data_IF_609396342266
#
_entry.id   IF_609396342266
#
_cell.length_a   1.000
_cell.length_b   1.000
_cell.length_c   1.000
_cell.angle_alpha   90.00
_cell.angle_beta   90.00
_cell.angle_gamma   90.00
#
_symmetry.space_group_name_H-M   'P 1'
#
loop_
_entity.id
_entity.type
_entity.pdbx_description
1 polymer ?
#
# COMPACT_ATOMS: atom_id res chain seq x y z
N UNK A 1 -26.50 -26.94 5.57
CA UNK A 1 -27.40 -25.41 4.91
C UNK A 1 -26.12 -25.24 3.73
N UNK A 2 -26.31 -25.13 2.87
CA UNK A 2 -25.43 -24.75 1.38
C UNK A 2 -25.41 -23.27 1.92
N UNK A 3 -24.53 -22.86 1.75
CA UNK A 3 -24.04 -21.84 1.79
C UNK A 3 -24.02 -20.85 0.70
N UNK A 4 -24.86 -19.94 0.47
CA UNK A 4 -25.24 -19.33 -1.06
C UNK A 4 -24.89 -17.86 -1.35
N UNK A 5 -23.50 -17.78 -0.36
CA UNK A 5 -22.81 -16.53 -0.91
C UNK A 5 -22.23 -16.78 -2.27
N UNK A 6 -22.11 -15.87 -3.18
CA UNK A 6 -21.29 -15.59 -4.35
C UNK A 6 -19.82 -14.93 -4.42
N UNK A 7 -19.67 -14.75 -2.99
CA UNK A 7 -18.06 -14.16 -2.61
C UNK A 7 -17.68 -14.71 -1.91
N UNK A 8 -16.12 -14.73 -2.30
CA UNK A 8 -14.94 -15.64 -1.42
C UNK A 8 -14.80 -14.74 -0.33
N UNK A 9 -14.56 -15.49 1.27
CA UNK A 9 -14.15 -14.71 2.48
C UNK A 9 -13.38 -14.90 2.38
N UNK A 10 -12.49 -15.49 1.68
CA UNK A 10 -10.61 -15.56 1.63
C UNK A 10 -10.25 -15.37 0.70
N UNK A 11 -9.54 -14.12 0.39
CA UNK A 11 -8.66 -13.81 -1.19
C UNK A 11 -6.97 -14.04 -0.38
N UNK A 12 -6.13 -14.59 -0.95
CA UNK A 12 -4.98 -14.98 -1.21
C UNK A 12 -4.53 -14.46 -2.45
N UNK A 13 -3.69 -13.43 -2.61
CA UNK A 13 -3.19 -13.02 -4.11
C UNK A 13 -1.74 -12.63 -4.29
N UNK A 14 -0.98 -12.74 -5.08
CA UNK A 14 0.42 -12.54 -5.35
C UNK A 14 0.76 -11.72 -6.38
N UNK A 15 1.11 -10.28 -6.47
CA UNK A 15 1.35 -10.20 -7.52
C UNK A 15 2.88 -10.01 -8.03
N UNK A 16 3.35 -9.50 -9.17
CA UNK A 16 4.76 -9.87 -9.15
C UNK A 16 5.07 -9.11 -10.24
N UNK A 17 5.67 -8.02 -9.82
CA UNK A 17 6.39 -6.33 -10.94
C UNK A 17 7.38 -6.32 -10.95
N UNK A 18 7.78 -5.93 -12.24
CA UNK A 18 8.93 -5.87 -13.03
C UNK A 18 9.71 -4.87 -12.29
N UNK A 19 11.05 -5.30 -11.55
CA UNK A 19 11.74 -4.25 -11.15
C UNK A 19 12.57 -3.07 -12.16
N UNK A 20 13.44 -1.93 -12.18
CA UNK A 20 13.97 -1.00 -12.48
C UNK A 20 14.91 -2.13 -14.05
N UNK A 21 15.58 -3.11 -13.36
CA UNK A 21 16.36 -3.85 -14.07
C UNK A 21 15.92 -4.74 -14.64
N UNK A 22 14.58 -5.37 -14.65
CA UNK A 22 14.19 -6.42 -15.05
C UNK A 22 14.06 -6.67 -16.52
N UNK A 23 14.88 -5.99 -17.51
CA UNK A 23 14.84 -5.85 -18.84
C UNK A 23 16.73 -6.83 -19.08
N UNK A 24 17.42 -6.53 -18.03
CA UNK A 24 18.46 -7.00 -17.56
C UNK A 24 18.78 -8.13 -16.94
N UNK A 25 18.36 -8.46 -15.72
CA UNK A 25 17.47 -9.44 -14.70
C UNK A 25 16.49 -9.90 -14.37
N UNK A 26 16.18 -11.12 -15.20
CA UNK A 26 14.34 -11.39 -14.95
C UNK A 26 14.26 -11.84 -13.25
N UNK A 27 15.28 -11.66 -12.48
CA UNK A 27 14.90 -11.91 -11.29
C UNK A 27 14.72 -10.71 -9.99
N UNK A 28 14.63 -9.50 -10.91
CA UNK A 28 14.97 -8.36 -10.66
C UNK A 28 13.12 -7.76 -10.50
N UNK A 29 12.25 -8.31 -9.13
CA UNK A 29 11.02 -8.50 -9.33
C UNK A 29 10.62 -7.94 -7.88
N UNK A 30 9.62 -6.97 -8.06
CA UNK A 30 8.58 -6.49 -6.82
C UNK A 30 7.75 -8.01 -6.29
N UNK A 31 7.52 -8.29 -5.68
CA UNK A 31 6.58 -9.18 -5.03
C UNK A 31 5.58 -8.40 -3.94
N UNK A 32 3.92 -8.71 -4.72
CA UNK A 32 3.44 -8.12 -3.40
C UNK A 32 2.26 -9.09 -3.46
N UNK A 33 2.26 -9.57 -1.93
CA UNK A 33 0.90 -10.22 -1.27
C UNK A 33 -0.03 -9.52 -0.84
N UNK A 34 -0.95 -10.05 -1.24
CA UNK A 34 -2.44 -9.17 -1.17
C UNK A 34 -3.35 -10.41 -0.24
N UNK A 35 -3.92 -10.27 1.20
CA UNK A 35 -4.70 -11.20 1.86
C UNK A 35 -5.88 -10.42 2.98
N UNK A 36 -7.04 -11.24 2.24
CA UNK A 36 -8.42 -10.59 2.92
C UNK A 36 -9.32 -11.77 3.67
N UNK A 37 -9.36 -11.42 5.14
CA UNK A 37 -10.09 -12.39 5.49
C UNK A 37 -11.31 -12.15 6.14
N UNK A 38 -12.44 -12.49 5.66
CA UNK A 38 -14.00 -12.34 6.14
C UNK A 38 -14.26 -13.42 7.55
N UNK A 39 -13.74 -14.21 7.84
CA UNK A 39 -14.19 -15.17 8.48
C UNK A 39 -13.35 -15.23 10.17
N UNK A 40 -12.44 -14.14 10.40
CA UNK A 40 -12.10 -13.99 11.32
C UNK A 40 -11.42 -12.94 11.77
N UNK A 41 -11.21 -11.81 13.11
CA UNK A 41 -10.80 -11.01 13.43
C UNK A 41 -9.55 -10.40 13.38
N UNK A 42 -8.67 -12.19 13.48
CA UNK A 42 -7.50 -11.89 13.95
C UNK A 42 -5.93 -11.62 12.74
N UNK A 43 -6.78 -12.30 11.42
CA UNK A 43 -6.52 -11.78 10.28
C UNK A 43 -7.17 -10.98 9.44
N UNK A 44 -7.15 -9.53 9.76
CA UNK A 44 -8.79 -9.26 8.82
C UNK A 44 -7.78 -8.89 7.60
N UNK A 45 -7.18 -8.28 7.40
CA UNK A 45 -6.44 -7.93 5.80
C UNK A 45 -5.42 -7.28 5.92
N UNK A 46 -4.37 -7.55 4.77
CA UNK A 46 -3.37 -6.86 4.79
C UNK A 46 -2.32 -7.07 3.67
N UNK A 47 -1.72 -6.06 3.02
CA UNK A 47 -0.75 -6.43 2.44
C UNK A 47 1.27 -6.07 2.75
N UNK A 48 1.77 -7.02 1.80
CA UNK A 48 2.90 -6.75 1.72
C UNK A 48 4.14 -6.55 0.51
N UNK A 49 4.58 -5.90 0.30
CA UNK A 49 5.62 -5.74 -0.52
C UNK A 49 6.67 -5.77 -0.59
N UNK A 50 7.38 -6.88 -1.45
CA UNK A 50 9.10 -7.74 -1.19
C UNK A 50 10.01 -7.10 -1.96
N UNK A 51 10.67 -6.44 -1.71
CA UNK A 51 11.72 -6.12 -2.75
C UNK A 51 13.05 -6.29 -2.78
N UNK A 52 14.30 -6.73 -3.21
CA UNK A 52 15.44 -7.02 -2.60
C UNK A 52 16.17 -6.40 -2.00
N UNK A 53 15.53 -5.16 -1.19
CA UNK A 53 16.03 -4.06 -0.51
C UNK A 53 15.43 -3.78 1.01
N UNK A 54 14.35 -4.60 0.66
CA UNK A 54 13.65 -4.60 2.38
C UNK A 54 11.98 -5.11 1.74
N UNK A 55 11.49 -4.73 2.95
CA UNK A 55 9.60 -5.04 2.89
C UNK A 55 8.78 -4.42 3.71
N UNK A 56 7.76 -3.49 3.10
CA UNK A 56 6.67 -2.97 3.50
C UNK A 56 5.64 -3.84 4.14
N UNK A 57 5.52 -4.02 5.45
CA UNK A 57 4.03 -4.37 5.58
C UNK A 57 3.35 -3.25 5.95
N UNK A 58 1.73 -3.37 5.30
CA UNK A 58 0.59 -2.67 5.35
C UNK A 58 -0.61 -3.70 6.28
N UNK A 59 -0.99 -3.11 7.75
CA UNK A 59 -2.15 -3.88 8.10
C UNK A 59 -3.02 -2.90 8.39
N UNK A 60 -4.30 -3.53 8.09
CA UNK A 60 -5.55 -2.95 8.39
C UNK A 60 -5.59 -1.43 7.47
N UNK A 61 -4.80 -0.75 6.46
CA UNK A 61 -4.43 0.31 6.23
C UNK A 61 -4.29 1.53 7.12
N UNK A 62 -3.93 0.55 8.81
CA UNK A 62 -3.83 2.08 9.33
C UNK A 62 -1.95 1.75 10.36
N UNK A 63 -1.46 0.46 9.66
CA UNK A 63 0.20 0.44 10.12
C UNK A 63 0.97 -0.31 9.03
N UNK A 64 1.91 0.74 9.12
CA UNK A 64 2.96 0.44 7.89
C UNK A 64 4.41 0.15 8.16
N UNK A 65 4.93 -1.16 8.14
CA UNK A 65 6.23 -1.61 8.80
C UNK A 65 7.03 -1.75 7.68
N UNK A 66 7.89 -0.71 7.85
CA UNK A 66 9.38 -0.96 6.96
C UNK A 66 10.47 -1.75 7.63
N UNK A 67 10.76 -2.75 6.86
CA UNK A 67 12.02 -3.82 7.34
C UNK A 67 12.84 -3.20 5.88
N UNK A 68 14.14 -2.70 6.11
CA UNK A 68 15.34 -2.70 5.16
C UNK A 68 16.57 -3.84 5.89
N UNK A 69 16.98 -4.04 4.47
CA UNK A 69 17.78 -5.14 4.27
C UNK A 69 19.23 -4.27 4.44
N UNK A 70 20.06 -5.39 5.16
CA UNK A 70 21.24 -4.83 6.14
C UNK A 70 22.12 -4.79 4.58
N UNK A 71 23.01 -3.25 4.37
CA UNK A 71 23.61 -2.99 2.95
C UNK A 71 24.63 -4.14 3.21
N UNK A 72 25.35 -4.40 2.43
CA UNK A 72 26.47 -5.58 2.06
C UNK A 72 27.74 -4.56 2.33
N UNK A 73 27.56 -3.29 2.04
CA UNK A 73 28.35 -2.46 2.36
C UNK A 73 28.61 -1.57 3.39
N UNK A 74 27.84 -1.51 4.58
CA UNK A 74 27.45 -0.88 6.00
C UNK A 74 27.62 -1.56 7.11
N UNK A 75 27.25 -3.49 6.70
CA UNK A 75 27.65 -4.45 7.82
C UNK A 75 26.74 -4.37 8.56
N UNK A 76 25.41 -3.33 8.96
CA UNK A 76 24.69 -3.03 9.38
C UNK A 76 23.36 -3.96 9.92
N UNK A 77 22.94 -4.75 10.73
CA UNK A 77 21.52 -5.26 10.82
C UNK A 77 20.46 -4.71 10.24
N UNK A 78 19.35 -5.36 9.46
CA UNK A 78 18.18 -4.96 9.18
C UNK A 78 17.45 -4.09 10.19
N UNK A 79 17.07 -2.87 9.97
CA UNK A 79 16.39 -2.24 10.57
C UNK A 79 14.86 -2.10 10.51
N UNK A 80 13.86 -2.35 11.36
CA UNK A 80 12.56 -2.23 11.83
C UNK A 80 12.03 -0.59 11.82
N UNK A 81 12.06 -0.12 10.97
CA UNK A 81 11.05 0.89 11.23
C UNK A 81 9.87 1.13 10.87
N UNK A 82 8.98 1.80 11.61
CA UNK A 82 7.53 1.64 11.84
C UNK A 82 7.59 2.90 10.83
N UNK A 83 6.68 3.07 10.17
CA UNK A 83 5.86 4.26 9.27
C UNK A 83 4.85 4.65 10.03
N UNK A 84 4.50 5.94 10.84
CA UNK A 84 3.54 6.78 10.95
C UNK A 84 3.02 7.44 9.95
N UNK A 85 1.77 8.28 10.12
CA UNK A 85 1.28 9.22 9.14
C UNK A 85 0.92 10.05 10.47
N UNK A 86 1.73 11.50 10.49
CA UNK A 86 1.64 12.32 11.25
C UNK A 86 0.85 13.44 10.19
N UNK A 87 -0.07 13.82 10.98
CA UNK A 87 -0.62 15.45 10.54
C UNK A 87 0.63 16.63 11.32
N UNK A 88 1.35 16.94 10.14
CA UNK A 88 1.94 17.87 10.33
C UNK A 88 0.47 19.36 10.48
N UNK A 89 1.19 20.27 11.26
CA UNK A 89 -0.18 21.78 11.34
C UNK A 89 -0.58 22.59 9.92
N UNK A 90 0.46 22.63 9.34
CA UNK A 90 0.23 23.58 8.30
C UNK A 90 0.77 22.79 6.53
N UNK A 91 0.81 21.44 6.51
CA UNK A 91 1.54 20.97 5.70
C UNK A 91 1.05 19.65 5.21
N UNK A 92 -0.08 19.41 5.73
CA UNK A 92 -0.65 17.83 5.10
C UNK A 92 -0.07 16.82 6.13
N UNK A 93 -0.41 15.43 5.51
CA UNK A 93 0.08 13.79 6.33
C UNK A 93 1.63 14.06 5.93
N UNK A 94 2.54 13.94 6.86
CA UNK A 94 3.76 13.39 6.67
C UNK A 94 4.30 11.90 6.86
N UNK A 95 4.89 10.99 6.31
CA UNK A 95 5.12 10.35 6.57
C UNK A 95 6.42 10.19 7.25
N UNK A 96 6.36 9.88 9.21
CA UNK A 96 7.17 9.44 9.90
C UNK A 96 7.97 8.21 9.99
N UNK A 97 9.05 8.08 10.05
CA UNK A 97 9.52 6.99 10.18
C UNK A 97 10.74 6.84 12.09
N UNK A 98 10.04 5.72 12.62
CA UNK A 98 10.90 6.14 14.15
C UNK A 98 11.64 4.06 14.12
N UNK A 99 12.55 4.01 14.42
CA UNK A 99 13.17 2.83 14.64
C UNK A 99 12.98 2.46 16.00
N UNK A 100 12.13 3.19 16.36
CA UNK A 100 11.66 2.24 18.09
C UNK A 100 10.62 2.10 18.36
N UNK A 101 9.90 0.51 18.82
CA UNK A 101 8.84 0.23 18.82
C UNK A 101 8.22 0.49 19.97
N UNK A 102 8.15 1.73 20.75
CA UNK A 102 7.64 2.73 21.42
C UNK A 102 7.52 4.38 20.75
N UNK A 103 6.40 5.19 21.14
CA UNK A 103 6.54 5.80 20.99
C UNK A 103 7.46 6.46 21.96
N UNK A 104 8.51 7.58 20.76
CA UNK A 104 9.75 7.86 21.68
C UNK A 104 8.99 9.53 22.77
N UNK A 105 9.35 9.47 23.78
CA UNK A 105 9.59 10.81 24.57
C UNK A 105 9.11 11.78 23.70
N UNK A 106 10.19 12.11 22.53
CA UNK A 106 10.02 13.09 21.91
C UNK A 106 8.75 13.10 21.14
N UNK A 107 8.06 12.04 20.55
CA UNK A 107 6.74 12.29 19.91
C UNK A 107 5.83 12.65 20.89
N UNK A 108 5.86 12.05 22.39
CA UNK A 108 4.93 12.82 23.57
C UNK A 108 5.32 13.73 23.46
N UNK A 109 6.36 14.43 23.77
CA UNK A 109 6.63 16.02 24.21
C UNK A 109 6.47 16.92 23.08
N UNK A 110 6.36 16.78 21.86
CA UNK A 110 5.92 17.37 20.75
C UNK A 110 4.29 17.61 20.89
N UNK A 111 3.66 16.70 21.23
CA UNK A 111 2.05 17.30 21.75
C UNK A 111 1.00 16.08 20.92
N UNK A 112 2.31 15.13 19.94
CA UNK A 112 1.38 14.11 19.26
C UNK A 112 0.73 13.53 19.66
N UNK A 113 -0.78 13.48 20.12
CA UNK A 113 -1.66 12.37 20.39
C UNK A 113 -1.83 11.49 19.25
N UNK A 114 -1.23 10.59 19.70
CA UNK A 114 -1.52 9.69 18.77
C UNK A 114 -3.15 9.35 18.05
N UNK A 115 -3.15 10.50 17.36
CA UNK A 115 -4.74 10.07 16.95
C UNK A 115 -5.47 8.81 15.98
N UNK A 116 -6.48 8.43 16.22
CA UNK A 116 -7.13 7.40 15.96
C UNK A 116 -5.99 7.40 14.43
N UNK A 117 -5.60 6.58 13.55
CA UNK A 117 -5.21 6.87 12.43
C UNK A 117 -6.02 6.74 11.21
N UNK A 118 -6.68 7.89 10.87
CA UNK A 118 -7.47 7.52 10.05
C UNK A 118 -7.19 6.48 8.54
N UNK A 119 -8.37 5.86 8.02
CA UNK A 119 -7.84 4.66 7.26
C UNK A 119 -8.12 5.51 5.70
N UNK A 120 -8.01 6.70 5.43
CA UNK A 120 -7.96 7.90 4.39
C UNK A 120 -9.14 8.01 3.61
N UNK A 121 -10.34 7.65 3.91
CA UNK A 121 -11.24 8.14 3.34
C UNK A 121 -12.04 9.42 3.78
N UNK A 122 -11.61 10.19 4.68
CA UNK A 122 -11.89 11.36 4.70
C UNK A 122 -11.02 12.19 4.06
N UNK A 123 -9.92 12.19 4.20
CA UNK A 123 -8.42 12.50 3.67
C UNK A 123 -8.68 12.90 1.78
N UNK A 124 -9.04 11.94 1.54
CA UNK A 124 -9.22 11.01 -0.54
C UNK A 124 -10.34 12.37 -0.81
N UNK A 125 -11.56 12.14 0.16
CA UNK A 125 -12.63 13.07 -0.30
C UNK A 125 -12.19 14.25 -0.47
N UNK A 126 -11.24 15.00 1.34
CA UNK A 126 -11.15 15.79 0.97
C UNK A 126 -10.13 16.77 0.03
N UNK A 127 -9.64 16.08 -0.75
CA UNK A 127 -8.05 16.24 -1.64
C UNK A 127 -8.76 16.02 -2.68
N UNK A 128 -10.01 15.49 -3.49
CA UNK A 128 -10.81 15.22 -4.09
C UNK A 128 -11.85 16.69 -4.40
N UNK A 129 -12.12 16.97 -3.03
CA UNK A 129 -12.87 18.83 -3.27
C UNK A 129 -11.76 19.66 -3.40
N UNK A 130 -10.69 19.37 -2.81
CA UNK A 130 -9.83 20.42 -3.50
C UNK A 130 -9.21 20.49 -4.65
N UNK A 131 -9.14 19.31 -5.21
CA UNK A 131 -8.91 19.80 -6.68
C UNK A 131 -9.92 20.30 -7.71
N UNK A 132 -11.23 19.93 -7.23
CA UNK A 132 -12.25 20.50 -8.03
C UNK A 132 -12.28 21.93 -7.69
N UNK A 133 -12.18 21.88 -6.59
CA UNK A 133 -12.24 23.91 -5.79
C UNK A 133 -10.76 24.68 -6.56
N UNK A 134 -10.01 24.65 -6.52
CA UNK A 134 -9.24 24.78 -7.11
C UNK A 134 -8.79 25.00 -8.63
N UNK A 135 -9.56 24.23 -9.32
CA UNK A 135 -9.17 23.32 -10.39
C UNK A 135 -8.01 22.99 -11.10
N UNK A 136 -8.09 22.03 -10.36
CA UNK A 136 -6.22 21.23 -10.02
C UNK A 136 -6.43 20.02 -11.36
N UNK A 137 -5.64 20.37 -12.29
CA UNK A 137 -5.32 19.69 -13.82
C UNK A 137 -4.04 19.06 -13.43
N UNK A 138 -3.64 18.68 -12.36
CA UNK A 138 -2.17 18.29 -12.64
C UNK A 138 -1.85 16.99 -12.43
N UNK A 139 -0.83 16.16 -12.68
CA UNK A 139 -0.28 14.38 -12.30
C UNK A 139 -0.13 14.58 -10.81
N UNK A 140 -0.24 13.45 -10.46
CA UNK A 140 -0.05 13.44 -9.09
C UNK A 140 1.00 13.94 -8.11
N UNK A 141 2.22 14.04 -9.09
CA UNK A 141 3.57 14.12 -8.58
C UNK A 141 3.43 15.37 -8.37
N UNK A 142 2.65 16.77 -9.15
CA UNK A 142 2.48 17.84 -9.31
C UNK A 142 1.84 18.54 -8.20
N UNK A 143 1.13 17.86 -7.62
CA UNK A 143 0.32 17.81 -6.71
C UNK A 143 -1.56 18.11 -6.61
N UNK A 144 -1.58 17.17 -8.10
CA UNK A 144 -3.29 16.55 -8.67
C UNK A 144 -3.26 15.14 -7.63
N UNK A 145 -4.77 15.33 -8.28
CA UNK A 145 -5.34 14.23 -7.51
C UNK A 145 -4.73 13.07 -7.62
N UNK A 146 -4.25 12.74 -6.32
CA UNK A 146 -3.77 11.44 -6.16
C UNK A 146 -4.00 9.85 -6.47
N UNK A 147 -5.54 10.04 -6.19
CA UNK A 147 -6.08 8.13 -7.23
C UNK A 147 -7.01 9.14 -8.24
N UNK A 148 -6.45 9.34 -9.35
CA UNK A 148 -7.12 10.48 -10.65
C UNK A 148 -7.45 8.93 -11.53
N UNK A 149 -8.74 8.79 -12.51
CA UNK A 149 -9.62 7.85 -13.35
C UNK A 149 -8.21 6.96 -13.72
N UNK A 150 -6.86 7.23 -14.22
CA UNK A 150 -5.76 5.57 -14.54
C UNK A 150 -5.44 5.05 -13.10
N UNK A 151 -5.04 5.33 -12.23
CA UNK A 151 -4.94 4.91 -11.21
C UNK A 151 -5.52 4.20 -11.00
N UNK A 152 -7.38 4.96 -10.66
CA UNK A 152 -8.21 3.85 -10.12
C UNK A 152 -8.64 2.70 -11.18
N UNK A 153 -8.27 3.20 -12.63
CA UNK A 153 -8.58 2.24 -13.21
C UNK A 153 -7.65 0.72 -13.04
N UNK A 154 -6.02 1.24 -12.93
CA UNK A 154 -5.08 0.10 -12.85
C UNK A 154 -5.69 -0.56 -11.57
N UNK A 155 -6.18 -0.02 -10.45
CA UNK A 155 -6.55 -0.77 -8.85
C UNK A 155 -7.33 -1.53 -9.70
N UNK A 156 -8.65 -1.62 -10.03
CA UNK A 156 -9.48 -1.95 -10.76
C UNK A 156 -9.63 -3.05 -11.49
N UNK A 157 -8.43 -3.02 -12.58
CA UNK A 157 -8.01 -4.12 -13.23
C UNK A 157 -7.39 -5.64 -12.00
N UNK A 158 -6.56 -4.67 -11.57
CA UNK A 158 -5.78 -5.75 -10.94
C UNK A 158 -6.87 -6.61 -9.64
N UNK A 159 -7.56 -5.73 -9.07
CA UNK A 159 -9.05 -6.45 -8.46
C UNK A 159 -9.62 -7.43 -8.94
N UNK A 160 -9.83 -6.80 -10.41
CA UNK A 160 -10.92 -8.34 -11.22
C UNK A 160 -10.01 -9.37 -11.73
N UNK A 161 -8.75 -8.87 -12.16
CA UNK A 161 -7.74 -10.46 -12.90
C UNK A 161 -7.21 -11.04 -11.27
N UNK A 162 -7.29 -10.69 -10.45
CA UNK A 162 -7.32 -11.72 -9.09
C UNK A 162 -8.38 -12.38 -9.10
N UNK A 163 -9.60 -11.89 -9.51
CA UNK A 163 -10.82 -12.66 -8.89
C UNK A 163 -10.89 -13.55 -10.23
N UNK A 164 -10.32 -13.51 -11.23
CA UNK A 164 -10.03 -14.56 -12.33
C UNK A 164 -9.30 -15.19 -12.14
N UNK A 165 -8.43 -14.88 -11.73
CA UNK A 165 -7.21 -15.40 -11.44
C UNK A 165 -7.84 -17.15 -10.23
N UNK A 166 -8.13 -16.57 -9.41
CA UNK A 166 -8.63 -17.38 -8.26
C UNK A 166 -9.90 -18.48 -8.93
N UNK A 167 -10.68 -18.36 -9.77
CA UNK A 167 -11.92 -18.82 -10.44
C UNK A 167 -11.09 -19.74 -11.62
N UNK A 168 -9.96 -19.28 -11.91
CA UNK A 168 -9.13 -20.37 -12.81
C UNK A 168 -8.46 -21.01 -12.76
N UNK A 169 -8.00 -20.47 -11.64
CA UNK A 169 -6.48 -20.95 -10.66
C UNK A 169 -5.67 -21.68 -11.89
N UNK A 170 -5.12 -20.57 -12.30
CA UNK A 170 -4.53 -19.40 -13.18
C UNK A 170 -3.56 -18.09 -13.01
N UNK A 171 -2.31 -18.17 -13.08
CA UNK A 171 -1.36 -17.30 -13.40
C UNK A 171 -1.76 -16.28 -14.37
N UNK A 172 -1.93 -15.51 -14.48
CA UNK A 172 -2.23 -14.27 -15.45
C UNK A 172 -1.57 -12.99 -15.76
N UNK A 173 -0.40 -12.87 -16.85
CA UNK A 173 0.12 -12.01 -17.45
C UNK A 173 -1.01 -11.20 -17.60
N UNK A 174 -0.70 -9.41 -16.93
CA UNK A 174 -0.91 -8.39 -17.47
C UNK A 174 -0.72 -8.50 -18.74
N UNK A 175 -1.66 -7.48 -19.36
CA UNK A 175 -1.50 -7.31 -20.70
C UNK A 175 -1.69 -5.16 -20.66
N UNK A 176 -0.33 -4.61 -20.83
CA UNK A 176 -0.07 -3.41 -21.20
C UNK A 176 -1.36 -2.67 -21.74
N UNK A 177 -1.93 -3.34 -23.05
CA UNK A 177 -3.01 -2.33 -23.38
C UNK A 177 -4.57 -2.50 -22.49
N UNK A 178 -4.75 -3.45 -21.46
CA UNK A 178 -5.20 -3.06 -20.33
C UNK A 178 -5.20 -2.15 -19.87
N UNK A 179 -4.25 -1.22 -19.34
CA UNK A 179 -4.00 0.12 -18.84
C UNK A 179 -3.67 1.13 -19.71
N UNK A 180 -4.29 0.70 -20.45
CA UNK A 180 -4.55 2.26 -21.49
C UNK A 180 -5.96 2.50 -21.79
N UNK A 181 -6.38 4.29 -21.10
CA UNK A 181 -7.55 4.49 -21.15
C UNK A 181 -8.09 5.10 -22.60
#
# INVERSE_FOLDING_TARGET
>A
QEDKREIDDHVYVTFEFPGPHYEEDHNDVAIVTYSSLSTNRLEPYGEQVMGSRGTLVVQTEQQALLFKEASPETGGGGVEQRLYVINGNDSGPVLSASASLAPTASAAAAGATVEKISRGYTEEMEHFCHCIRNNIDAPPKDGGLRCNGTVAMADAIMALTSNLAMKHKKRIVFKPEWFDP
#
